data_IF_475608589224
#
_entry.id   IF_475608589224
#
_cell.length_a   1.000
_cell.length_b   1.000
_cell.length_c   1.000
_cell.angle_alpha   90.00
_cell.angle_beta   90.00
_cell.angle_gamma   90.00
#
_symmetry.space_group_name_H-M   'P 1'
#
loop_
_entity.id
_entity.type
_entity.pdbx_description
1 polymer ?
#
# COMPACT_ATOMS: atom_id res chain seq x y z
N UNK A 1 10.34 4.51 -17.70
CA UNK A 1 9.26 4.41 -16.65
C UNK A 1 9.46 3.22 -15.55
N UNK A 2 10.24 3.64 -14.64
CA UNK A 2 10.23 2.39 -13.48
C UNK A 2 8.91 1.95 -13.20
N UNK A 3 8.86 0.92 -13.28
CA UNK A 3 7.68 0.17 -12.88
C UNK A 3 7.41 0.71 -11.20
N UNK A 4 6.15 1.60 -10.71
CA UNK A 4 6.06 1.82 -9.71
C UNK A 4 6.81 0.22 -8.86
N UNK A 5 7.51 0.46 -7.44
CA UNK A 5 8.40 -0.40 -7.10
C UNK A 5 7.59 -1.82 -6.83
N UNK A 6 7.84 -3.38 -6.83
CA UNK A 6 6.72 -4.39 -6.16
C UNK A 6 5.96 -4.00 -4.91
N UNK A 7 6.64 -3.08 -3.75
CA UNK A 7 5.43 -3.11 -2.52
C UNK A 7 4.54 -2.17 -2.87
N UNK A 8 4.61 -1.28 -3.46
CA UNK A 8 3.42 -0.07 -4.10
C UNK A 8 2.42 -1.27 -5.01
N UNK A 9 2.85 -1.66 -5.74
CA UNK A 9 1.65 -2.71 -6.31
C UNK A 9 0.98 -3.59 -5.64
N UNK A 10 1.61 -4.46 -4.31
CA UNK A 10 1.82 -5.07 -3.84
C UNK A 10 0.56 -4.64 -2.71
N UNK A 11 0.85 -3.73 -1.85
CA UNK A 11 -0.06 -2.72 -1.07
C UNK A 11 -1.20 -2.37 -1.64
N UNK A 12 -1.31 -1.73 -3.26
CA UNK A 12 -2.29 -1.13 -3.78
C UNK A 12 -3.56 -2.63 -3.74
N UNK A 13 -2.74 -3.47 -4.55
CA UNK A 13 -3.59 -4.82 -4.72
C UNK A 13 -4.63 -5.34 -3.41
N UNK A 14 -3.57 -5.25 -2.27
CA UNK A 14 -3.94 -5.73 -0.74
C UNK A 14 -5.32 -4.64 -0.52
N UNK A 15 -4.98 -3.19 -1.21
CA UNK A 15 -6.03 -2.36 -0.21
C UNK A 15 -7.22 -2.25 -0.90
N UNK A 16 -7.21 -2.93 -2.21
CA UNK A 16 -8.77 -3.01 -3.56
C UNK A 16 -9.16 -3.89 -3.30
N UNK A 17 -8.55 -4.96 -2.73
CA UNK A 17 -9.12 -6.11 -2.47
C UNK A 17 -10.37 -6.36 -2.40
N UNK A 18 -11.33 -7.59 -3.56
CA UNK A 18 -13.25 -7.47 -2.93
C UNK A 18 -12.50 -8.54 -2.04
N UNK A 19 -13.40 -8.10 -0.75
CA UNK A 19 -14.15 -8.60 0.47
C UNK A 19 -15.36 -9.04 0.42
N UNK A 20 -16.18 -9.74 1.06
CA UNK A 20 -17.43 -9.70 0.99
C UNK A 20 -18.33 -8.98 2.13
N UNK A 21 -17.72 -8.41 3.01
CA UNK A 21 -17.63 -7.43 4.05
C UNK A 21 -17.01 -5.76 3.82
N UNK A 22 -16.87 -4.98 4.24
CA UNK A 22 -16.78 -3.69 3.97
C UNK A 22 -15.99 -2.97 5.43
N UNK A 23 -14.66 -3.89 6.17
CA UNK A 23 -14.73 -3.58 7.46
C UNK A 23 -13.74 -2.14 7.65
N UNK A 24 -14.39 -1.78 8.11
CA UNK A 24 -13.99 0.20 8.91
C UNK A 24 -12.17 -0.06 8.46
N UNK A 25 -11.98 -0.68 9.22
CA UNK A 25 -10.74 -0.85 9.10
C UNK A 25 -9.37 -1.08 7.69
N UNK A 26 -10.71 -1.58 6.88
CA UNK A 26 -9.90 -1.45 5.51
C UNK A 26 -10.20 -0.02 4.79
N UNK A 27 -11.52 0.38 4.80
CA UNK A 27 -11.49 1.57 4.72
C UNK A 27 -10.15 2.66 5.06
N UNK A 28 -9.65 2.46 6.56
CA UNK A 28 -8.80 3.28 7.48
C UNK A 28 -7.67 3.30 6.44
N UNK A 29 -7.40 2.11 6.40
CA UNK A 29 -5.61 1.87 5.75
C UNK A 29 -6.05 1.78 3.90
N UNK A 30 -6.79 2.34 3.55
CA UNK A 30 -7.24 2.67 2.09
C UNK A 30 -6.76 4.05 2.54
N UNK A 31 -7.16 4.92 3.23
CA UNK A 31 -6.58 6.31 2.79
C UNK A 31 -5.29 6.62 3.20
N UNK A 32 -4.29 5.68 4.09
CA UNK A 32 -3.35 5.69 4.62
C UNK A 32 -2.31 5.44 3.40
N UNK A 33 -2.86 4.51 2.64
CA UNK A 33 -2.09 3.60 1.38
C UNK A 33 -2.23 4.80 0.46
N UNK A 34 -3.26 5.38 0.04
CA UNK A 34 -3.08 6.22 -1.32
C UNK A 34 -2.90 7.36 -0.93
N UNK A 35 -2.64 7.78 0.60
CA UNK A 35 -1.60 9.49 0.54
C UNK A 35 0.10 8.42 0.51
N UNK A 36 0.55 7.28 0.90
CA UNK A 36 1.39 6.69 0.63
C UNK A 36 1.97 6.42 -1.23
N UNK A 37 1.07 6.11 -1.28
CA UNK A 37 1.25 5.71 -2.78
C UNK A 37 1.09 7.16 -3.61
N UNK A 38 0.89 8.48 -3.26
CA UNK A 38 0.80 9.25 -3.87
C UNK A 38 1.65 10.43 -3.73
N UNK A 39 2.75 10.11 -2.48
CA UNK A 39 3.67 10.20 -2.12
C UNK A 39 4.92 9.71 -3.01
N UNK A 40 5.02 8.23 -3.25
CA UNK A 40 5.67 7.88 -3.98
C UNK A 40 5.84 8.11 -5.47
N UNK A 41 4.45 8.80 -5.92
CA UNK A 41 4.38 9.15 -7.42
C UNK A 41 5.19 10.23 -7.35
N UNK A 42 5.09 11.72 -6.29
CA UNK A 42 5.60 12.85 -6.66
C UNK A 42 7.27 12.18 -6.16
N UNK A 43 7.53 11.47 -5.13
CA UNK A 43 9.10 11.21 -5.55
C UNK A 43 9.66 10.58 -6.65
N UNK A 44 9.03 9.79 -7.47
CA UNK A 44 9.29 9.42 -8.70
C UNK A 44 9.08 10.71 -9.49
N UNK A 45 8.40 11.27 -9.85
CA UNK A 45 8.23 12.24 -10.43
C UNK A 45 9.39 13.84 -10.66
N UNK A 46 9.72 13.81 -9.10
CA UNK A 46 11.39 14.44 -8.34
C UNK A 46 12.33 14.14 -8.75
N UNK A 47 12.26 12.82 -9.19
CA UNK A 47 13.67 11.50 -9.21
C UNK A 47 14.55 11.75 -8.09
N UNK A 48 13.69 11.93 -6.57
CA UNK A 48 14.14 11.68 -5.24
C UNK A 48 14.28 9.95 -4.88
N UNK A 49 15.65 9.46 -4.98
CA UNK A 49 15.53 8.44 -5.27
C UNK A 49 15.12 8.22 -3.59
N UNK A 50 15.64 8.31 -2.77
CA UNK A 50 15.97 8.38 -1.01
C UNK A 50 14.93 8.25 -0.74
N UNK A 51 13.86 9.12 -0.73
CA UNK A 51 12.12 9.21 -0.03
C UNK A 51 11.61 8.09 -0.75
N UNK A 52 11.96 7.97 -2.15
CA UNK A 52 11.09 6.76 -2.76
C UNK A 52 11.55 5.25 -2.30
N UNK A 53 13.00 4.98 -1.67
CA UNK A 53 13.49 3.77 -1.26
C UNK A 53 12.86 3.75 0.76
N UNK A 54 12.34 5.20 0.75
CA UNK A 54 11.70 5.30 2.72
C UNK A 54 10.60 4.84 1.91
N UNK A 55 10.11 5.66 0.91
CA UNK A 55 7.93 5.18 1.06
C UNK A 55 8.07 3.62 0.46
N UNK A 56 8.92 2.98 0.02
CA UNK A 56 9.02 1.68 -0.25
C UNK A 56 8.91 0.77 0.76
N UNK A 57 9.48 1.07 1.56
CA UNK A 57 9.99 0.65 3.00
C UNK A 57 8.51 0.38 3.85
N UNK A 58 7.95 1.73 3.92
CA UNK A 58 6.95 2.35 4.51
C UNK A 58 5.63 0.90 4.03
N UNK A 59 5.79 1.01 2.41
CA UNK A 59 5.02 -0.12 1.38
C UNK A 59 4.76 -1.00 1.93
N UNK A 60 5.51 -1.38 2.29
CA UNK A 60 6.20 -3.24 2.51
C UNK A 60 5.60 -3.48 3.74
N UNK A 61 5.64 -2.81 4.77
CA UNK A 61 5.36 -2.55 6.29
C UNK A 61 3.60 -2.58 6.32
N UNK A 62 2.87 -1.82 5.84
CA UNK A 62 1.49 -1.72 5.83
C UNK A 62 1.02 -2.81 4.97
N UNK A 63 1.80 -3.29 3.90
CA UNK A 63 1.17 -4.89 3.08
C UNK A 63 1.32 -5.72 3.73
N UNK A 64 2.58 -5.97 4.44
CA UNK A 64 2.34 -6.70 5.58
C UNK A 64 1.51 -6.84 6.52
N UNK A 65 0.76 -6.01 7.09
CA UNK A 65 -0.30 -5.10 8.43
C UNK A 65 -1.60 -5.81 7.12
N UNK A 66 -1.82 -5.43 6.59
CA UNK A 66 -3.23 -5.18 5.90
C UNK A 66 -2.78 -6.87 5.19
N UNK A 67 -2.54 -7.79 5.06
CA UNK A 67 -2.23 -8.64 4.42
C UNK A 67 -2.69 -10.16 5.68
N UNK A 68 -1.69 -9.78 6.93
CA UNK A 68 -1.72 -10.19 8.07
C UNK A 68 -3.31 -9.79 8.72
N UNK A 69 -3.96 -8.98 8.28
CA UNK A 69 -5.33 -8.49 9.42
C UNK A 69 -6.35 -9.66 8.53
N UNK A 70 -5.92 -9.61 6.96
CA UNK A 70 -7.00 -10.33 5.54
C UNK A 70 -6.88 -11.47 6.20
N UNK A 71 -6.06 -12.29 6.46
CA UNK A 71 -5.84 -13.69 6.74
C UNK A 71 -6.32 -14.26 8.24
N UNK A 72 -6.03 -13.24 8.99
CA UNK A 72 -7.03 -13.16 10.57
C UNK A 72 -8.66 -13.12 10.53
N UNK A 73 -8.98 -12.26 9.53
CA UNK A 73 -10.55 -12.08 10.01
C UNK A 73 -11.25 -13.04 8.67
N UNK A 74 -10.14 -13.96 7.86
CA UNK A 74 -10.98 -15.11 6.91
C UNK A 74 -11.15 -14.14 5.84
N UNK A 75 -10.46 -13.21 5.51
CA UNK A 75 -10.84 -12.43 4.20
C UNK A 75 -9.79 -12.22 2.96
N UNK A 76 -8.58 -13.09 2.82
CA UNK A 76 -7.56 -13.84 2.21
C UNK A 76 -8.19 -14.64 1.08
#
# INVERSE_FOLDING_TARGET
MRAMGDEFDRLERLIYRPVSTRPDWLKAWRNEANYLLFLARRAEDNEDEEELEELEAQARDLADTVEARLKHDGLW
#
